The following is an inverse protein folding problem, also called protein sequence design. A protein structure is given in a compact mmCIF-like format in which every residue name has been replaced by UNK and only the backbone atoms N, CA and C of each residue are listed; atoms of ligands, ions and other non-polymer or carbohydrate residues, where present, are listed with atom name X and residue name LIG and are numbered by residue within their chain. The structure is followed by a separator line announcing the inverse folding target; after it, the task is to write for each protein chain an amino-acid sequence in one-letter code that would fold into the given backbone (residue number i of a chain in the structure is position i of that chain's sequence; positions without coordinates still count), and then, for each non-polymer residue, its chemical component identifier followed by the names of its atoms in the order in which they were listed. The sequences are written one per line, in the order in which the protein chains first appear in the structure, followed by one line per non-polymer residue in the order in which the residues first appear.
data_IF_499811565584
#
_entry.id   IF_499811565584
#
_cell.length_a   1.000
_cell.length_b   1.000
_cell.length_c   1.000
_cell.angle_alpha   90.00
_cell.angle_beta   90.00
_cell.angle_gamma   90.00
#
_symmetry.space_group_name_H-M   'P 1'
#
loop_
_entity.id
_entity.type
_entity.pdbx_description
1 polymer ?
#
# COMPACT_ATOMS: atom_id res chain seq x y z
N UNK A 1 38.69 17.64 -3.85
CA UNK A 1 39.22 16.97 -2.66
C UNK A 1 38.39 15.79 -1.66
N UNK A 2 37.52 16.58 -0.84
CA UNK A 2 36.53 15.81 0.30
C UNK A 2 36.03 14.69 -0.37
N UNK A 3 35.47 14.77 -1.30
CA UNK A 3 34.72 13.57 -2.22
C UNK A 3 35.66 12.22 -3.05
N UNK A 4 36.95 12.94 -3.08
CA UNK A 4 37.82 11.82 -3.60
C UNK A 4 38.29 11.09 -2.86
N UNK A 5 38.57 12.31 -1.56
CA UNK A 5 39.30 11.46 -0.66
C UNK A 5 38.23 9.86 0.32
N UNK A 6 36.84 9.95 -0.46
CA UNK A 6 36.18 9.01 0.71
C UNK A 6 35.66 8.58 -0.58
N UNK A 7 36.19 8.56 -1.90
CA UNK A 7 35.95 7.67 -3.05
C UNK A 7 34.81 7.60 -4.40
N UNK A 8 34.68 8.90 -3.90
CA UNK A 8 33.64 9.59 -4.77
C UNK A 8 34.34 10.27 -6.11
N UNK A 9 35.07 10.13 -7.09
CA UNK A 9 36.46 10.38 -7.58
C UNK A 9 35.95 10.37 -9.25
N UNK A 10 34.69 9.44 -9.49
CA UNK A 10 34.09 9.62 -11.03
C UNK A 10 33.05 10.59 -10.70
N UNK A 11 32.45 11.54 -9.58
CA UNK A 11 31.66 12.77 -9.49
C UNK A 11 32.41 14.00 -9.91
N UNK A 12 32.05 14.39 -11.63
CA UNK A 12 32.70 15.77 -12.13
C UNK A 12 31.98 16.79 -11.47
N UNK A 13 32.58 17.89 -11.64
CA UNK A 13 32.23 19.55 -11.15
C UNK A 13 32.58 20.50 -12.35
N UNK A 14 31.89 21.05 -13.21
CA UNK A 14 32.52 22.14 -13.33
C UNK A 14 32.63 23.16 -12.80
N UNK A 15 33.60 23.94 -12.84
CA UNK A 15 33.63 24.93 -11.80
C UNK A 15 32.71 26.11 -12.15
N UNK A 16 32.69 26.07 -13.82
CA UNK A 16 31.00 27.26 -14.05
C UNK A 16 29.56 27.21 -13.25
N UNK A 17 29.41 25.88 -12.54
CA UNK A 17 28.57 25.68 -11.46
C UNK A 17 28.32 26.86 -10.39
N UNK A 18 29.83 27.09 -9.92
CA UNK A 18 30.08 27.26 -9.22
C UNK A 18 30.42 29.05 -8.82
N UNK A 19 30.63 29.53 -9.96
CA UNK A 19 31.62 31.03 -10.20
C UNK A 19 30.38 31.96 -9.49
N UNK A 20 29.50 31.85 -9.97
CA UNK A 20 28.03 32.47 -9.84
C UNK A 20 27.49 32.90 -8.78
N UNK A 21 27.81 31.47 -7.75
CA UNK A 21 27.22 31.44 -6.09
C UNK A 21 28.11 32.15 -5.05
N UNK A 22 27.18 32.38 -4.03
CA UNK A 22 27.47 33.50 -2.89
C UNK A 22 28.68 33.11 -2.87
N UNK A 23 29.47 33.35 -2.72
CA UNK A 23 31.32 33.26 -2.57
C UNK A 23 31.53 33.58 -0.63
N UNK A 24 32.17 33.00 -0.45
CA UNK A 24 32.29 32.76 1.05
C UNK A 24 32.78 33.96 1.72
N UNK A 25 33.86 34.99 1.56
CA UNK A 25 34.05 36.45 1.91
C UNK A 25 32.94 37.23 1.59
N UNK A 26 31.97 37.03 0.62
CA UNK A 26 31.07 37.86 0.40
C UNK A 26 29.67 37.26 1.45
N UNK A 27 29.78 35.90 1.58
CA UNK A 27 28.72 35.74 2.62
C UNK A 27 28.69 35.92 3.82
N UNK A 28 30.10 35.35 4.56
CA UNK A 28 30.25 36.12 5.90
C UNK A 28 30.17 37.63 6.17
N UNK A 29 30.39 38.63 6.01
CA UNK A 29 30.46 39.68 6.13
C UNK A 29 28.63 40.37 5.90
N UNK A 30 28.22 39.83 5.40
CA UNK A 30 26.48 39.52 4.72
C UNK A 30 25.97 38.96 5.87
N UNK A 31 25.87 37.64 6.62
CA UNK A 31 25.10 36.96 7.38
C UNK A 31 25.55 38.12 9.28
N UNK A 32 26.79 38.45 9.16
CA UNK A 32 27.10 39.59 10.23
C UNK A 32 26.16 40.84 10.42
N UNK A 33 26.14 40.93 9.63
CA UNK A 33 24.82 42.28 8.76
C UNK A 33 23.46 42.41 9.15
N UNK A 34 23.37 40.76 8.47
CA UNK A 34 21.88 39.92 9.02
C UNK A 34 21.06 39.53 10.25
N UNK A 35 22.70 38.85 10.92
CA UNK A 35 22.40 38.89 12.25
C UNK A 35 21.87 39.82 13.71
N UNK A 36 22.90 41.15 13.11
CA UNK A 36 22.93 42.27 13.73
C UNK A 36 21.27 42.80 13.39
N UNK A 37 20.72 42.76 12.12
CA UNK A 37 19.56 43.61 12.18
C UNK A 37 18.42 43.21 11.95
N UNK A 38 18.56 41.73 12.75
CA UNK A 38 17.49 41.04 12.83
C UNK A 38 17.12 40.84 14.20
N UNK A 39 18.25 41.02 14.89
CA UNK A 39 18.35 40.86 16.51
C UNK A 39 18.36 42.71 16.91
N UNK A 40 18.39 43.67 16.45
CA UNK A 40 17.98 44.66 16.77
C UNK A 40 16.22 44.89 16.57
N UNK A 41 15.78 44.10 16.04
CA UNK A 41 14.32 43.92 15.77
C UNK A 41 13.69 42.84 16.46
N UNK A 42 14.04 41.89 17.21
CA UNK A 42 13.70 41.05 17.90
C UNK A 42 13.93 39.57 17.59
N UNK A 43 14.36 39.79 16.05
CA UNK A 43 14.62 38.63 14.97
C UNK A 43 15.32 37.71 15.39
N UNK A 44 15.22 36.47 14.43
CA UNK A 44 16.65 35.28 14.91
C UNK A 44 16.76 35.48 13.06
N UNK A 45 18.07 35.47 12.47
CA UNK A 45 18.07 34.65 11.08
C UNK A 45 19.25 33.66 11.19
N UNK A 46 18.81 32.78 10.52
CA UNK A 46 19.46 31.57 10.28
C UNK A 46 19.62 31.24 8.98
N UNK A 47 20.64 30.21 8.52
CA UNK A 47 20.86 29.90 7.01
C UNK A 47 20.46 28.41 7.01
N UNK A 48 19.73 27.94 5.78
CA UNK A 48 20.24 26.71 5.27
C UNK A 48 20.92 26.20 4.58
N UNK A 49 21.60 24.64 4.81
CA UNK A 49 22.23 24.22 4.01
C UNK A 49 21.70 23.14 3.86
N UNK A 50 22.01 22.26 2.69
CA UNK A 50 22.68 22.57 1.07
C UNK A 50 21.48 22.71 0.47
N UNK A 51 21.22 23.01 -0.35
CA UNK A 51 20.83 22.18 -2.09
C UNK A 51 21.71 21.06 -2.49
N UNK A 52 21.04 20.16 -3.36
CA UNK A 52 21.41 19.58 -4.06
C UNK A 52 23.19 20.14 -4.71
N UNK A 53 23.52 19.66 -5.11
CA UNK A 53 25.06 20.05 -6.21
C UNK A 53 24.48 19.81 -7.73
N UNK A 54 24.74 20.75 -8.61
CA UNK A 54 24.84 20.61 -10.25
C UNK A 54 26.16 19.78 -9.99
N UNK A 55 25.95 18.50 -11.08
CA UNK A 55 27.16 17.50 -11.56
C UNK A 55 26.83 17.12 -12.78
N UNK A 56 27.86 17.18 -13.56
CA UNK A 56 27.87 16.78 -15.40
C UNK A 56 27.31 15.08 -15.28
N UNK A 57 26.73 14.99 -16.53
CA UNK A 57 26.20 13.89 -17.18
C UNK A 57 27.37 13.37 -18.15
N UNK A 58 28.47 12.67 -17.54
CA UNK A 58 29.64 12.11 -18.46
C UNK A 58 29.34 10.52 -18.83
N UNK A 59 28.55 10.00 -18.30
CA UNK A 59 27.99 8.21 -19.03
C UNK A 59 26.72 7.89 -19.60
N UNK A 60 26.00 9.36 -19.49
CA UNK A 60 24.78 8.87 -20.47
C UNK A 60 23.87 8.24 -19.25
N UNK A 61 23.82 8.60 -18.32
CA UNK A 61 22.98 8.37 -17.14
C UNK A 61 21.36 9.19 -17.02
N UNK A 62 21.48 10.48 -18.17
CA UNK A 62 20.34 10.94 -18.37
C UNK A 62 20.31 11.77 -19.88
N UNK A 63 19.18 11.90 -20.09
CA UNK A 63 18.87 13.08 -21.47
C UNK A 63 19.40 14.29 -20.97
N UNK A 64 20.15 15.11 -20.08
CA UNK A 64 20.43 15.83 -20.01
C UNK A 64 22.23 15.86 -19.37
N UNK A 65 22.27 17.42 -20.24
CA UNK A 65 23.95 17.63 -19.86
C UNK A 65 24.90 17.67 -18.36
N UNK A 66 23.60 17.71 -17.46
CA UNK A 66 23.61 17.78 -15.85
C UNK A 66 22.57 17.06 -15.31
N UNK A 67 23.01 16.46 -14.17
CA UNK A 67 21.99 15.73 -13.05
C UNK A 67 22.36 16.75 -11.54
N UNK A 68 22.03 16.28 -10.25
CA UNK A 68 21.72 16.59 -9.24
C UNK A 68 22.53 15.77 -8.20
N UNK A 69 23.42 15.78 -7.53
CA UNK A 69 24.44 15.22 -6.07
C UNK A 69 22.61 15.59 -5.27
N UNK A 70 22.69 14.33 -4.61
CA UNK A 70 21.92 14.45 -3.46
C UNK A 70 22.43 13.20 -2.33
N UNK A 71 21.50 12.97 -1.25
CA UNK A 71 21.92 12.33 -0.16
C UNK A 71 23.17 12.14 0.16
N UNK A 72 23.53 10.89 0.77
CA UNK A 72 24.89 10.07 0.92
C UNK A 72 26.17 10.82 0.96
N UNK A 73 26.51 10.89 -0.07
CA UNK A 73 27.55 12.03 -0.82
C UNK A 73 27.32 13.44 -0.74
N UNK A 74 26.41 13.98 -0.28
CA UNK A 74 26.23 15.79 -0.25
C UNK A 74 26.58 15.61 1.23
N UNK A 75 26.49 14.37 2.50
CA UNK A 75 26.62 14.62 4.02
C UNK A 75 27.86 15.42 4.10
N UNK A 76 28.73 14.88 3.74
CA UNK A 76 30.38 15.20 3.56
C UNK A 76 30.44 16.73 3.96
N UNK A 77 30.07 17.08 2.78
CA UNK A 77 30.12 18.61 2.17
C UNK A 77 29.12 19.57 2.79
N UNK A 78 27.84 19.38 3.52
CA UNK A 78 27.17 20.06 3.68
C UNK A 78 27.64 20.06 5.41
N UNK A 79 27.94 19.09 5.70
CA UNK A 79 28.44 18.62 7.25
C UNK A 79 30.22 19.42 7.22
N UNK A 80 30.52 19.79 6.71
CA UNK A 80 31.91 20.47 6.38
C UNK A 80 31.62 22.01 6.56
N UNK A 81 30.82 22.52 5.52
CA UNK A 81 30.12 23.78 5.43
C UNK A 81 29.45 24.41 6.63
N UNK A 82 28.48 23.18 7.67
CA UNK A 82 28.22 23.53 8.73
C UNK A 82 29.34 23.61 9.66
N UNK A 83 30.15 22.90 9.81
CA UNK A 83 31.63 23.39 10.93
C UNK A 83 32.03 24.31 10.69
N UNK A 84 32.50 24.74 9.47
CA UNK A 84 33.37 26.18 9.16
C UNK A 84 32.24 26.94 9.49
N UNK A 85 30.82 27.47 9.41
CA UNK A 85 29.75 28.46 10.10
C UNK A 85 29.54 28.43 11.42
N UNK A 86 29.71 27.11 11.90
CA UNK A 86 29.84 26.88 13.47
C UNK A 86 30.67 27.76 13.95
N UNK A 87 32.00 27.69 13.47
CA UNK A 87 33.46 27.82 14.11
C UNK A 87 33.37 29.75 13.73
N UNK A 88 33.28 30.03 12.60
CA UNK A 88 32.82 31.42 11.96
C UNK A 88 32.22 32.39 13.37
N UNK A 89 30.80 32.05 13.64
CA UNK A 89 29.82 33.07 14.36
C UNK A 89 29.90 31.96 15.55
N UNK A 90 31.06 31.27 16.38
CA UNK A 90 30.84 30.89 16.92
C UNK A 90 29.92 30.51 17.73
N UNK A 91 29.13 29.31 17.52
CA UNK A 91 27.69 28.73 17.69
C UNK A 91 26.61 29.65 17.40
N UNK A 92 26.50 31.14 16.75
CA UNK A 92 25.62 31.64 17.20
C UNK A 92 24.43 32.05 16.04
N UNK A 93 24.87 31.49 14.48
CA UNK A 93 24.35 31.47 13.82
C UNK A 93 23.30 29.98 13.50
N UNK A 94 21.92 30.39 13.34
CA UNK A 94 21.12 29.08 13.38
C UNK A 94 21.27 28.38 11.98
N UNK A 95 21.41 27.19 12.00
CA UNK A 95 21.75 26.43 10.80
C UNK A 95 20.93 25.10 10.78
N UNK A 96 19.89 25.70 9.71
CA UNK A 96 18.90 24.45 9.15
C UNK A 96 19.89 23.59 8.49
N UNK A 97 19.58 22.20 8.41
CA UNK A 97 20.82 20.88 7.79
C UNK A 97 19.62 20.66 6.68
N UNK A 98 20.11 20.91 5.45
CA UNK A 98 19.59 20.09 4.35
C UNK A 98 20.33 19.29 3.21
N UNK A 99 21.24 18.47 3.78
CA UNK A 99 22.05 17.94 2.74
C UNK A 99 22.60 16.15 3.31
N UNK A 100 21.83 15.10 2.71
CA UNK A 100 22.33 13.95 2.81
C UNK A 100 22.25 13.51 4.14
N UNK A 101 20.88 14.10 5.18
CA UNK A 101 21.18 13.62 6.49
C UNK A 101 19.80 12.18 6.50
N UNK A 102 20.46 11.27 7.37
CA UNK A 102 19.43 10.38 7.76
C UNK A 102 19.30 9.41 8.77
N UNK A 103 19.25 8.10 9.02
CA UNK A 103 19.28 7.29 10.61
C UNK A 103 20.40 7.55 11.02
N UNK A 104 21.46 7.74 10.67
CA UNK A 104 22.88 7.27 11.59
C UNK A 104 23.25 8.58 11.25
N UNK A 105 22.77 9.90 10.74
CA UNK A 105 23.32 10.93 11.44
C UNK A 105 22.62 12.05 12.27
N UNK A 106 21.01 12.00 12.23
CA UNK A 106 19.83 12.58 12.66
C UNK A 106 20.05 13.17 13.81
N UNK A 107 20.52 11.86 15.14
CA UNK A 107 20.53 12.41 16.21
C UNK A 107 21.78 13.25 16.86
N UNK A 108 23.01 12.91 15.78
CA UNK A 108 24.55 13.78 16.26
C UNK A 108 23.86 14.87 15.67
N UNK A 109 23.79 15.40 14.88
CA UNK A 109 23.31 16.48 14.03
C UNK A 109 22.55 17.69 15.11
N UNK A 110 21.04 17.03 15.63
CA UNK A 110 20.16 17.48 16.84
C UNK A 110 21.35 17.36 17.99
N UNK A 111 21.91 17.26 18.45
CA UNK A 111 22.37 17.03 19.99
C UNK A 111 23.77 18.30 20.04
N UNK A 112 24.41 18.47 18.14
CA UNK A 112 25.17 19.53 18.09
C UNK A 112 24.54 20.78 17.61
N UNK A 113 22.90 20.67 18.03
CA UNK A 113 22.47 22.19 17.75
C UNK A 113 22.17 22.80 16.29
N UNK A 114 22.23 21.72 15.48
CA UNK A 114 22.34 21.83 13.96
C UNK A 114 20.85 21.56 13.63
N UNK A 115 19.55 22.03 13.66
CA UNK A 115 18.74 21.99 13.32
C UNK A 115 17.36 23.09 13.21
N UNK A 116 16.43 23.36 12.27
CA UNK A 116 15.74 21.90 12.06
C UNK A 116 16.38 21.62 10.91
N UNK A 117 15.98 20.05 10.37
CA UNK A 117 16.81 18.83 9.24
C UNK A 117 15.78 18.87 8.65
N UNK A 118 16.23 19.11 7.50
CA UNK A 118 15.29 18.29 6.28
C UNK A 118 16.20 17.38 5.61
N UNK A 119 14.89 16.09 5.11
CA UNK A 119 15.77 15.16 4.50
C UNK A 119 14.68 15.09 3.07
N UNK A 120 15.43 14.52 2.31
CA UNK A 120 14.43 14.33 0.99
C UNK A 120 14.40 12.96 0.69
N UNK A 121 15.67 12.39 0.01
CA UNK A 121 16.70 11.31 -0.39
C UNK A 121 16.21 10.55 0.22
N UNK A 122 16.32 10.26 1.53
CA UNK A 122 15.81 9.40 2.81
C UNK A 122 14.91 8.57 2.58
N UNK A 123 13.98 9.27 2.10
CA UNK A 123 12.00 9.04 1.85
C UNK A 123 11.65 8.91 0.63
N UNK A 124 12.41 8.93 -0.22
CA UNK A 124 12.86 8.57 -1.97
C UNK A 124 13.25 7.10 -2.01
N UNK A 125 13.61 7.05 -1.02
CA UNK A 125 14.37 5.30 -1.20
C UNK A 125 13.47 4.65 -0.39
N UNK A 126 13.42 3.13 -1.10
CA UNK A 126 12.43 1.65 0.00
C UNK A 126 12.41 2.40 1.14
N UNK A 127 10.91 1.97 1.46
CA UNK A 127 10.82 2.07 2.94
C UNK A 127 9.70 3.63 3.41
N UNK A 128 10.13 4.40 2.30
CA UNK A 128 9.39 5.76 2.40
C UNK A 128 8.99 6.22 3.45
N UNK A 129 7.73 7.34 3.67
CA UNK A 129 7.58 7.70 4.64
C UNK A 129 7.67 6.77 6.04
N UNK A 130 7.59 5.82 6.29
CA UNK A 130 7.98 4.86 6.89
C UNK A 130 9.16 5.10 8.03
N UNK A 131 10.76 5.36 7.52
CA UNK A 131 11.35 6.02 7.76
C UNK A 131 11.59 7.20 8.64
N UNK A 132 10.28 7.78 8.81
CA UNK A 132 10.40 8.67 10.02
C UNK A 132 9.80 7.79 10.75
N UNK A 133 9.09 7.11 11.20
CA UNK A 133 8.41 6.43 12.20
C UNK A 133 10.25 5.99 12.94
N UNK A 134 11.10 5.27 12.01
CA UNK A 134 12.58 4.67 12.82
C UNK A 134 13.71 6.10 13.24
N UNK A 135 13.38 7.22 12.31
CA UNK A 135 14.05 7.91 12.84
C UNK A 135 13.61 8.70 13.84
N UNK A 136 11.96 8.99 14.35
CA UNK A 136 11.40 9.50 15.19
C UNK A 136 11.93 8.29 16.42
N UNK A 137 12.10 7.16 16.31
CA UNK A 137 12.41 6.05 17.56
C UNK A 137 14.34 6.65 18.53
N UNK A 138 14.56 7.00 17.09
CA UNK A 138 16.17 7.56 17.67
C UNK A 138 16.39 8.35 18.28
N UNK A 139 15.08 9.75 18.28
CA UNK A 139 15.11 10.87 18.49
C UNK A 139 13.65 11.10 20.05
N UNK A 140 13.36 9.52 20.54
CA UNK A 140 12.32 9.57 21.36
C UNK A 140 13.19 9.69 22.84
N UNK A 141 14.46 9.40 22.79
CA UNK A 141 15.21 9.90 24.36
C UNK A 141 16.20 10.89 24.53
N UNK A 142 15.69 11.67 23.29
CA UNK A 142 16.51 13.18 23.73
C UNK A 142 15.01 14.08 24.09
N UNK A 143 16.11 14.77 25.11
CA UNK A 143 15.06 15.96 25.64
C UNK A 143 15.34 16.90 24.61
N UNK A 144 13.89 17.70 24.59
CA UNK A 144 13.97 18.83 23.73
C UNK A 144 14.28 19.97 24.61
N UNK A 145 15.26 20.89 24.37
CA UNK A 145 15.62 22.32 24.95
C UNK A 145 15.42 23.50 23.99
N UNK A 146 15.29 24.78 24.10
CA UNK A 146 14.84 25.86 23.27
C UNK A 146 16.52 26.09 22.61
N UNK A 147 16.66 26.40 20.85
CA UNK A 147 17.64 26.29 20.93
C UNK A 147 18.75 27.22 21.72
N UNK A 148 19.56 27.09 21.93
CA UNK A 148 20.77 28.13 22.34
C UNK A 148 22.29 28.23 21.39
N UNK A 149 22.23 27.61 20.59
CA UNK A 149 23.76 27.89 19.91
C UNK A 149 24.01 26.44 19.45
N UNK A 150 24.57 26.34 18.51
CA UNK A 150 25.36 25.19 18.05
C UNK A 150 26.41 25.23 18.71
N UNK A 151 26.84 23.77 19.36
CA UNK A 151 27.93 23.29 19.60
C UNK A 151 29.03 23.05 19.09
N UNK A 152 30.01 23.79 18.67
CA UNK A 152 31.20 24.13 18.29
C UNK A 152 31.84 22.89 18.00
N UNK A 153 32.11 22.38 19.16
CA UNK A 153 33.05 21.35 19.67
C UNK A 153 32.75 19.78 18.74
N UNK A 154 31.09 20.15 18.97
CA UNK A 154 30.39 18.73 18.24
C UNK A 154 30.68 18.74 16.92
N UNK A 155 29.85 19.89 16.47
CA UNK A 155 30.37 19.93 15.23
C UNK A 155 31.49 19.68 14.53
N UNK A 156 32.18 19.82 15.08
CA UNK A 156 33.90 19.91 14.40
C UNK A 156 34.23 18.59 14.87
N UNK A 157 33.70 17.89 15.65
CA UNK A 157 34.21 16.17 16.16
C UNK A 157 33.59 15.47 15.08
N UNK A 158 31.80 16.32 14.44
CA UNK A 158 31.03 15.52 13.34
C UNK A 158 31.95 15.28 12.02
N UNK A 159 32.62 16.69 11.91
CA UNK A 159 32.99 16.77 10.62
C UNK A 159 34.48 15.70 10.67
N UNK A 160 35.04 15.67 11.66
CA UNK A 160 36.27 14.39 11.60
C UNK A 160 36.22 13.29 11.33
N UNK A 161 34.39 12.78 12.31
CA UNK A 161 34.31 11.54 12.39
C UNK A 161 33.80 11.02 10.71
N UNK A 162 33.06 11.91 9.88
CA UNK A 162 32.52 11.30 8.42
C UNK A 162 33.96 11.13 7.58
N UNK A 163 35.09 11.51 7.78
CA UNK A 163 36.06 11.19 7.16
C UNK A 163 36.48 9.95 7.04
N UNK A 164 36.37 9.08 8.19
CA UNK A 164 36.69 7.65 8.67
C UNK A 164 35.13 6.66 8.91
N UNK A 165 34.09 7.18 8.83
CA UNK A 165 32.69 6.52 9.02
C UNK A 165 32.49 5.73 7.76
N UNK A 166 32.45 4.35 7.38
CA UNK A 166 32.26 3.58 6.36
C UNK A 166 30.93 3.89 5.83
N UNK A 167 29.81 4.13 6.43
CA UNK A 167 28.78 4.59 5.96
C UNK A 167 28.73 5.94 5.04
N UNK A 168 29.36 6.42 5.08
CA UNK A 168 29.73 7.91 3.93
C UNK A 168 30.98 7.63 3.43
N UNK A 169 31.75 6.32 2.74
CA UNK A 169 32.63 5.75 1.76
C UNK A 169 31.70 5.40 0.73
N UNK A 170 32.22 5.42 -0.55
CA UNK A 170 31.86 4.89 -1.48
C UNK A 170 31.70 3.53 -1.49
N UNK A 171 32.92 2.40 -1.25
CA UNK A 171 33.33 1.04 -1.14
C UNK A 171 32.13 0.74 0.12
N UNK A 172 31.57 1.45 0.49
CA UNK A 172 30.68 0.61 1.98
C UNK A 172 29.97 -0.23 1.28
N UNK A 173 29.07 0.46 0.00
CA UNK A 173 28.38 -0.68 -0.82
C UNK A 173 29.26 -0.64 -2.21
N UNK A 174 29.93 -1.96 -2.17
CA UNK A 174 30.07 -2.19 -4.21
C UNK A 174 28.84 -2.51 -4.69
N UNK A 175 28.03 -1.60 -5.41
CA UNK A 175 26.99 -1.75 -5.84
C UNK A 175 27.50 -2.14 -7.40
N UNK A 176 27.08 -3.81 -7.38
CA UNK A 176 27.24 -3.99 -9.45
C UNK A 176 26.56 -2.74 -10.04
N UNK A 177 26.79 -2.71 -10.94
CA UNK A 177 26.65 -1.66 -12.09
C UNK A 177 25.04 -1.91 -12.00
N UNK A 178 24.77 -0.73 -12.02
CA UNK A 178 23.01 -0.69 -12.03
C UNK A 178 22.62 -1.01 -13.91
N UNK A 179 23.61 -0.78 -14.51
CA UNK A 179 23.62 -1.45 -15.97
C UNK A 179 24.11 -2.76 -15.96
N UNK A 180 22.76 -3.51 -16.21
CA UNK A 180 22.71 -5.01 -16.24
C UNK A 180 22.68 -5.01 -17.97
N UNK A 181 24.28 -5.98 -18.11
CA UNK A 181 24.29 -6.05 -19.99
C UNK A 181 22.97 -7.35 -20.09
N UNK A 182 22.35 -7.69 -19.10
CA UNK A 182 21.39 -9.08 -19.69
C UNK A 182 20.13 -8.31 -19.55
N UNK A 183 18.60 -8.68 -20.39
CA UNK A 183 17.16 -8.48 -19.92
C UNK A 183 17.06 -8.84 -18.91
N UNK A 184 16.71 -7.92 -18.01
CA UNK A 184 16.21 -8.05 -16.50
C UNK A 184 14.83 -8.64 -16.40
N UNK A 185 14.54 -10.26 -15.94
CA UNK A 185 13.57 -10.60 -15.30
C UNK A 185 12.63 -9.33 -15.07
N UNK A 186 11.65 -9.73 -15.37
CA UNK A 186 9.99 -8.96 -14.85
C UNK A 186 10.32 -8.99 -13.25
N UNK A 187 10.77 -7.65 -12.59
CA UNK A 187 10.83 -8.01 -11.14
C UNK A 187 9.69 -7.24 -10.76
N UNK A 188 9.11 -7.68 -9.61
CA UNK A 188 8.38 -6.75 -9.36
C UNK A 188 8.22 -5.49 -8.87
N UNK A 189 7.29 -4.94 -9.29
CA UNK A 189 7.15 -3.57 -8.70
C UNK A 189 6.99 -3.82 -6.91
N UNK A 190 7.61 -3.15 -6.30
CA UNK A 190 7.51 -2.81 -4.57
C UNK A 190 5.78 -3.29 -4.29
N UNK A 191 5.40 -1.87 -5.20
CA UNK A 191 4.09 -1.62 -5.14
C UNK A 191 3.44 -1.72 -6.26
N UNK A 192 2.50 -2.20 -6.68
CA UNK A 192 1.94 -2.72 -8.49
C UNK A 192 0.78 -2.10 -7.96
N UNK A 193 0.22 -0.84 -8.48
CA UNK A 193 -0.28 -0.16 -8.52
C UNK A 193 -2.05 -1.02 -8.61
N UNK A 194 -1.84 -1.77 -9.14
CA UNK A 194 -3.31 -2.77 -9.47
C UNK A 194 -3.81 -3.49 -8.08
N UNK A 195 -2.27 -3.56 -7.34
CA UNK A 195 -2.50 -4.29 -5.80
C UNK A 195 -3.11 -3.67 -5.05
N UNK A 196 -2.72 -2.41 -4.75
CA UNK A 196 -2.90 -1.31 -3.98
C UNK A 196 -4.52 -0.84 -4.57
N UNK A 197 -4.96 -0.68 -5.83
CA UNK A 197 -6.41 -0.73 -5.97
C UNK A 197 -7.04 -1.99 -5.35
N UNK A 198 -6.79 -2.68 -5.23
CA UNK A 198 -7.39 -4.31 -5.07
C UNK A 198 -7.55 -4.10 -3.64
N UNK A 199 -9.06 -4.26 -2.93
CA UNK A 199 -9.78 -3.76 -1.37
C UNK A 199 -8.94 -5.00 -0.31
N UNK A 200 -8.14 -6.29 -1.47
CA UNK A 200 -7.79 -7.19 -0.21
C UNK A 200 -6.18 -7.51 -1.13
N UNK A 201 -5.26 -6.63 -1.80
CA UNK A 201 -4.45 -6.42 -2.05
C UNK A 201 -4.20 -7.82 -2.28
N UNK A 202 -4.63 -8.43 -3.34
CA UNK A 202 -4.31 -9.66 -4.31
C UNK A 202 -2.58 -9.24 -4.63
N UNK A 203 -1.91 -10.18 -5.18
CA UNK A 203 -0.90 -10.56 -5.92
C UNK A 203 -0.89 -10.11 -7.15
N UNK A 204 -1.62 -9.72 -7.89
CA UNK A 204 -1.87 -9.58 -9.21
C UNK A 204 -1.08 -9.81 -9.85
N UNK A 205 -0.18 -8.94 -9.90
CA UNK A 205 1.42 -9.38 -10.89
C UNK A 205 1.94 -10.92 -10.76
N UNK A 206 1.84 -11.03 -9.72
CA UNK A 206 2.53 -13.28 -9.50
C UNK A 206 0.92 -13.97 -10.52
N UNK A 207 -0.22 -13.77 -10.02
CA UNK A 207 -1.11 -14.59 -10.71
C UNK A 207 -1.15 -14.46 -12.38
N UNK A 208 -1.28 -13.34 -12.47
CA UNK A 208 -1.39 -12.90 -13.83
C UNK A 208 -0.17 -13.52 -14.61
N UNK A 209 1.40 -13.52 -14.16
CA UNK A 209 2.53 -14.34 -14.67
C UNK A 209 2.07 -15.55 -14.71
N UNK A 210 2.04 -16.27 -14.18
CA UNK A 210 1.22 -17.79 -13.91
C UNK A 210 0.11 -18.10 -15.20
N UNK A 211 -1.11 -17.25 -15.13
CA UNK A 211 -1.69 -17.18 -16.30
C UNK A 211 -1.10 -17.09 -17.63
N UNK A 212 -0.57 -16.64 -17.91
CA UNK A 212 0.68 -16.55 -19.06
C UNK A 212 1.39 -17.41 -19.31
N UNK A 213 2.06 -17.68 -18.30
CA UNK A 213 2.72 -19.05 -18.40
C UNK A 213 1.87 -20.49 -18.72
N UNK A 214 0.32 -20.53 -18.96
CA UNK A 214 -0.59 -21.53 -18.84
C UNK A 214 -0.59 -22.35 -17.53
N UNK A 215 0.28 -22.06 -16.22
CA UNK A 215 0.03 -22.76 -14.95
C UNK A 215 -0.98 -22.18 -14.27
N UNK A 216 -2.42 -22.23 -14.42
CA UNK A 216 -3.45 -22.36 -14.08
C UNK A 216 -3.68 -22.13 -12.16
N UNK A 217 -3.44 -23.54 -12.12
CA UNK A 217 -3.24 -23.93 -10.86
C UNK A 217 -2.73 -23.23 -9.60
N UNK A 218 -0.99 -23.22 -9.86
CA UNK A 218 0.00 -21.89 -9.34
C UNK A 218 -1.01 -20.76 -9.18
N UNK A 219 -1.51 -20.16 -10.71
CA UNK A 219 -2.45 -19.08 -10.64
C UNK A 219 -3.20 -19.02 -9.86
N UNK A 220 -4.27 -19.67 -9.37
CA UNK A 220 -5.13 -19.99 -8.58
C UNK A 220 -4.64 -20.29 -6.73
N UNK A 221 -3.69 -21.11 -6.62
CA UNK A 221 -2.87 -20.88 -5.24
C UNK A 221 -2.63 -19.40 -4.73
N UNK A 222 -2.00 -18.75 -5.53
CA UNK A 222 -1.95 -17.42 -5.31
C UNK A 222 -2.87 -16.39 -5.28
N UNK A 223 -4.01 -16.51 -6.12
CA UNK A 223 -4.97 -15.93 -5.66
C UNK A 223 -5.86 -16.25 -4.43
N UNK A 224 -6.04 -17.35 -4.20
CA UNK A 224 -6.31 -17.97 -3.26
C UNK A 224 -5.99 -17.63 -1.44
N UNK A 225 -4.78 -17.30 -1.67
CA UNK A 225 -4.48 -16.74 -0.24
C UNK A 225 -4.84 -15.69 0.33
N UNK A 226 -5.12 -14.78 -0.96
CA UNK A 226 -5.51 -13.61 -0.65
C UNK A 226 -7.43 -13.74 -0.46
N UNK A 227 -7.98 -14.31 -1.46
CA UNK A 227 -9.16 -14.26 -1.86
C UNK A 227 -9.89 -16.04 -1.72
N UNK A 228 -11.07 -16.33 -1.20
CA UNK A 228 -11.60 -16.78 -1.09
C UNK A 228 -12.76 -17.47 -1.88
N UNK A 229 -13.15 -16.06 -2.73
CA UNK A 229 -14.08 -16.60 -3.53
C UNK A 229 -13.36 -15.67 -5.24
N UNK A 230 -13.01 -16.94 -5.68
CA UNK A 230 -11.89 -16.60 -7.04
C UNK A 230 -13.10 -16.55 -8.19
N UNK A 231 -14.30 -17.80 -8.26
CA UNK A 231 -15.34 -17.74 -8.79
C UNK A 231 -15.96 -16.39 -9.19
N UNK A 232 -16.41 -16.01 -7.88
CA UNK A 232 -17.78 -14.83 -7.39
C UNK A 232 -16.93 -13.51 -7.95
N UNK A 233 -15.79 -13.17 -7.49
CA UNK A 233 -14.77 -12.32 -7.55
C UNK A 233 -14.23 -12.14 -9.20
N UNK A 234 -14.34 -13.23 -9.49
CA UNK A 234 -13.83 -13.19 -11.01
C UNK A 234 -15.01 -12.95 -11.86
N UNK A 235 -16.07 -13.11 -11.86
CA UNK A 235 -17.22 -12.85 -12.43
C UNK A 235 -18.04 -11.38 -11.98
N UNK A 236 -17.76 -10.78 -10.97
CA UNK A 236 -18.93 -10.20 -10.31
C UNK A 236 -18.13 -9.04 -9.87
N UNK A 237 -16.97 -8.97 -9.54
CA UNK A 237 -15.46 -7.81 -8.83
C UNK A 237 -15.88 -6.33 -9.70
N UNK A 238 -16.15 -5.46 -8.82
CA UNK A 238 -16.04 -4.06 -9.42
C UNK A 238 -14.63 -3.76 -9.86
N UNK A 239 -13.58 -4.60 -10.11
CA UNK A 239 -12.21 -4.45 -10.59
C UNK A 239 -11.37 -3.20 -10.42
N UNK A 240 -11.51 -2.11 -9.62
CA UNK A 240 -11.17 -1.27 -9.62
C UNK A 240 -9.54 -1.27 -9.44
N UNK A 241 -8.68 -2.35 -9.31
CA UNK A 241 -7.13 -2.69 -10.17
C UNK A 241 -7.02 -2.44 -11.02
N UNK A 242 -8.28 -2.58 -11.81
CA UNK A 242 -7.84 -2.17 -13.57
C UNK A 242 -7.84 -0.40 -13.88
N UNK A 243 -8.88 0.28 -12.86
CA UNK A 243 -8.76 1.48 -13.32
C UNK A 243 -7.14 2.22 -12.70
N UNK A 244 -6.90 1.17 -11.40
CA UNK A 244 -5.46 1.59 -11.13
C UNK A 244 -4.14 1.15 -11.94
N UNK A 245 -4.19 0.17 -13.06
CA UNK A 245 -3.42 -0.32 -13.96
C UNK A 245 -2.59 0.83 -15.04
N UNK A 246 -1.03 0.46 -14.96
CA UNK A 246 -0.54 1.70 -15.37
C UNK A 246 -0.51 1.48 -16.84
N UNK A 247 -0.98 0.43 -17.45
CA UNK A 247 -1.35 0.73 -18.99
C UNK A 247 -1.95 1.57 -19.60
N UNK A 248 -2.73 1.83 -18.69
CA UNK A 248 -4.28 2.94 -18.66
C UNK A 248 -3.87 4.33 -19.64
N UNK A 249 -1.78 4.77 -19.13
CA UNK A 249 -1.18 5.76 -19.12
C UNK A 249 -0.84 5.46 -21.10
N UNK A 250 -1.11 4.14 -21.45
CA UNK A 250 -0.13 3.79 -23.18
C UNK A 250 -1.60 3.43 -23.88
N UNK A 251 -2.41 2.57 -23.17
CA UNK A 251 -3.50 1.68 -24.34
C UNK A 251 -4.63 1.28 -23.28
N UNK A 252 -5.23 -0.06 -23.03
CA UNK A 252 -5.98 -0.45 -22.43
C UNK A 252 -5.33 -1.17 -21.15
N UNK A 253 -5.90 -1.10 -20.14
CA UNK A 253 -5.68 -1.83 -18.74
C UNK A 253 -6.16 -2.99 -19.21
N UNK A 254 -4.79 -3.95 -18.32
CA UNK A 254 -5.23 -5.55 -18.17
C UNK A 254 -6.15 -6.36 -17.63
N UNK A 255 -7.08 -7.08 -18.59
CA UNK A 255 -8.17 -7.52 -17.99
C UNK A 255 -8.48 -8.44 -16.79
N UNK A 256 -7.63 -7.70 -15.84
CA UNK A 256 -6.93 -8.26 -14.37
C UNK A 256 -8.48 -9.70 -13.73
N UNK A 257 -9.76 -8.62 -13.98
CA UNK A 257 -10.99 -9.70 -13.20
C UNK A 257 -10.89 -10.93 -14.53
N UNK A 258 -10.74 -10.90 -15.82
CA UNK A 258 -11.06 -11.83 -16.47
C UNK A 258 -10.28 -12.96 -16.00
N UNK A 259 -8.77 -12.54 -16.03
CA UNK A 259 -7.86 -13.39 -16.55
C UNK A 259 -7.52 -14.20 -14.75
N UNK A 260 -8.32 -13.60 -13.62
CA UNK A 260 -8.98 -14.19 -12.34
C UNK A 260 -9.66 -15.19 -12.51
N UNK A 261 -10.82 -14.87 -13.49
CA UNK A 261 -11.51 -16.16 -13.46
C UNK A 261 -11.24 -17.63 -14.47
N UNK A 262 -10.02 -16.84 -15.21
CA UNK A 262 -9.58 -18.06 -16.29
C UNK A 262 -8.70 -18.99 -15.44
N UNK A 263 -7.89 -18.20 -14.42
CA UNK A 263 -6.94 -19.12 -13.43
C UNK A 263 -8.30 -19.66 -12.59
N UNK A 264 -9.39 -19.76 -11.98
CA UNK A 264 -10.29 -20.36 -11.09
C UNK A 264 -10.75 -21.27 -12.19
N UNK A 265 -10.93 -21.07 -13.27
CA UNK A 265 -11.71 -22.44 -14.07
C UNK A 265 -10.54 -23.15 -14.34
N UNK A 266 -9.52 -22.84 -14.61
CA UNK A 266 -8.29 -23.47 -15.40
C UNK A 266 -7.51 -24.69 -14.50
N UNK A 267 -7.42 -23.69 -13.12
CA UNK A 267 -7.06 -24.15 -11.95
C UNK A 267 -7.58 -25.44 -10.90
N UNK A 268 -9.31 -25.03 -10.92
CA UNK A 268 -9.87 -25.63 -9.58
C UNK A 268 -9.53 -27.11 -9.60
N UNK A 269 -9.86 -27.99 -10.97
CA UNK A 269 -9.69 -29.92 -10.67
C UNK A 269 -8.34 -30.12 -10.07
N UNK A 270 -7.49 -28.74 -10.45
CA UNK A 270 -6.29 -29.44 -9.90
C UNK A 270 -6.07 -28.44 -8.97
N UNK A 271 -6.11 -28.38 -8.20
CA UNK A 271 -6.37 -27.37 -7.11
C UNK A 271 -6.71 -27.74 -5.59
N UNK A 272 -8.09 -27.96 -6.16
CA UNK A 272 -9.19 -28.35 -5.13
C UNK A 272 -8.68 -29.67 -4.29
N UNK A 273 -8.43 -31.13 -4.72
CA UNK A 273 -7.63 -31.96 -3.86
C UNK A 273 -6.67 -31.70 -3.30
N UNK A 274 -6.04 -30.73 -3.35
CA UNK A 274 -5.00 -30.51 -2.60
C UNK A 274 -5.04 -29.66 -1.26
N UNK A 275 -5.68 -29.24 -1.33
CA UNK A 275 -6.54 -27.57 -0.71
C UNK A 275 -6.75 -28.99 0.64
N UNK A 276 -6.09 -28.50 2.05
CA UNK A 276 -6.47 -28.58 3.19
C UNK A 276 -6.24 -27.59 4.67
N UNK A 277 -7.08 -27.92 5.47
CA UNK A 277 -6.58 -26.78 6.75
C UNK A 277 -5.27 -27.09 7.12
N UNK A 278 -4.93 -26.30 8.14
CA UNK A 278 -3.43 -26.59 8.87
C UNK A 278 -4.02 -27.26 9.91
N UNK A 279 -3.00 -27.47 11.10
CA UNK A 279 -3.33 -28.69 11.95
C UNK A 279 -4.45 -28.24 13.18
N UNK A 280 -5.39 -28.54 13.74
CA UNK A 280 -6.72 -28.15 13.85
C UNK A 280 -6.18 -27.10 16.00
N UNK A 281 -6.81 -26.16 15.73
CA UNK A 281 -6.40 -25.42 16.61
C UNK A 281 -7.54 -25.76 18.00
N UNK A 282 -6.71 -26.04 19.75
CA UNK A 282 -7.32 -26.37 20.57
C UNK A 282 -8.05 -24.96 20.88
N UNK A 283 -8.84 -25.32 21.39
CA UNK A 283 -9.83 -24.50 22.32
C UNK A 283 -10.66 -23.55 21.24
N UNK A 284 -10.87 -23.24 19.87
CA UNK A 284 -11.13 -22.13 19.19
C UNK A 284 -12.44 -23.02 18.54
N UNK A 285 -13.70 -22.42 18.84
CA UNK A 285 -14.97 -22.98 18.07
C UNK A 285 -15.77 -21.39 18.01
N UNK A 286 -15.24 -21.79 16.41
CA UNK A 286 -16.40 -20.49 15.79
C UNK A 286 -17.90 -20.42 14.81
N UNK A 287 -18.54 -19.73 15.51
CA UNK A 287 -20.00 -19.67 14.77
C UNK A 287 -19.51 -18.33 13.49
N UNK A 288 -20.18 -18.86 12.48
CA UNK A 288 -20.39 -17.83 11.60
C UNK A 288 -21.88 -17.36 11.01
N UNK A 289 -22.87 -16.48 11.57
CA UNK A 289 -23.59 -16.13 11.19
C UNK A 289 -23.96 -15.54 9.80
N UNK A 290 -24.81 -16.57 9.07
CA UNK A 290 -25.07 -15.87 7.94
C UNK A 290 -23.97 -16.16 6.31
N UNK A 291 -24.13 -17.15 5.37
CA UNK A 291 -23.58 -18.13 4.28
C UNK A 291 -23.45 -16.99 3.38
N UNK A 292 -23.71 -15.84 3.16
CA UNK A 292 -23.15 -14.86 2.48
C UNK A 292 -21.37 -14.92 1.90
N UNK A 293 -21.08 -13.94 1.08
CA UNK A 293 -19.56 -13.69 0.50
C UNK A 293 -18.51 -13.50 1.72
N UNK A 294 -19.05 -12.51 3.14
CA UNK A 294 -18.57 -12.12 3.99
C UNK A 294 -18.21 -13.42 4.72
N UNK A 295 -19.48 -14.50 4.66
CA UNK A 295 -19.59 -15.17 5.99
C UNK A 295 -18.26 -16.62 5.37
N UNK A 296 -18.74 -16.88 3.61
CA UNK A 296 -18.38 -17.89 3.20
C UNK A 296 -16.45 -17.54 3.39
N UNK A 297 -15.87 -16.00 2.72
CA UNK A 297 -14.81 -15.71 3.18
C UNK A 297 -14.01 -15.70 4.91
N UNK A 298 -14.95 -15.32 5.55
CA UNK A 298 -14.40 -15.83 6.99
C UNK A 298 -14.03 -17.19 7.61
N UNK A 299 -15.54 -18.07 7.16
CA UNK A 299 -15.35 -19.61 7.04
C UNK A 299 -13.82 -19.93 6.37
N UNK A 300 -13.83 -19.75 5.36
CA UNK A 300 -12.63 -20.17 4.19
C UNK A 300 -11.48 -19.65 5.27
N UNK A 301 -11.15 -18.62 5.26
CA UNK A 301 -9.70 -18.17 5.78
C UNK A 301 -9.56 -19.05 7.55
N UNK A 302 -10.75 -19.12 8.33
CA UNK A 302 -10.82 -19.76 10.09
C UNK A 302 -10.62 -20.98 9.70
N UNK A 303 -11.47 -21.57 8.57
CA UNK A 303 -11.12 -23.13 8.49
C UNK A 303 -9.58 -23.43 7.87
N UNK A 304 -9.17 -22.82 6.68
CA UNK A 304 -7.27 -22.82 6.24
C UNK A 304 -6.92 -23.13 7.65
N UNK A 305 -6.98 -21.83 8.43
CA UNK A 305 -6.06 -21.54 9.97
C UNK A 305 -6.51 -22.98 10.77
N UNK A 306 -7.03 -23.94 10.34
CA UNK A 306 -7.42 -25.16 11.84
C UNK A 306 -8.03 -24.40 12.37
N UNK A 307 -9.03 -23.42 12.39
CA UNK A 307 -10.23 -23.46 13.66
C UNK A 307 -11.42 -24.37 13.13
N UNK A 308 -11.72 -25.02 14.16
CA UNK A 308 -13.11 -25.46 14.33
C UNK A 308 -14.18 -23.89 13.86
N UNK A 309 -14.99 -24.51 12.76
CA UNK A 309 -16.14 -23.27 12.03
C UNK A 309 -16.99 -23.57 11.46
N UNK A 310 -18.13 -23.40 12.06
CA UNK A 310 -19.51 -23.51 11.25
C UNK A 310 -20.30 -22.28 11.15
N UNK A 311 -20.82 -22.78 9.90
CA UNK A 311 -21.79 -21.72 8.83
C UNK A 311 -22.96 -22.08 9.24
N UNK A 312 -23.52 -20.60 9.88
CA UNK A 312 -25.46 -20.97 10.20
C UNK A 312 -25.93 -19.77 9.10
N UNK A 313 -26.65 -20.57 8.25
CA UNK A 313 -27.42 -20.18 6.91
C UNK A 313 -28.78 -20.69 6.90
N UNK A 314 -29.50 -19.42 7.65
CA UNK A 314 -31.38 -19.40 7.25
C UNK A 314 -31.95 -19.91 6.11
N UNK A 315 -31.49 -19.77 4.70
CA UNK A 315 -31.81 -19.93 3.64
C UNK A 315 -30.79 -21.56 3.68
N UNK A 316 -31.91 -22.11 2.49
CA UNK A 316 -31.29 -23.73 1.97
C UNK A 316 -30.25 -23.73 0.94
N UNK A 317 -29.12 -22.77 0.91
CA UNK A 317 -27.88 -22.56 0.26
C UNK A 317 -27.29 -21.34 0.51
N UNK A 318 -26.01 -21.66 0.51
CA UNK A 318 -24.82 -20.92 0.53
C UNK A 318 -24.57 -19.37 -0.75
N UNK A 319 -24.66 -18.45 -0.41
CA UNK A 319 -24.08 -17.49 -1.11
C UNK A 319 -25.03 -16.04 -1.23
N UNK A 320 -25.73 -16.03 -0.64
CA UNK A 320 -26.76 -14.51 0.27
C UNK A 320 -27.01 -14.12 -1.26
N UNK A 321 -26.76 -12.88 -1.52
CA UNK A 321 -27.40 -12.40 -2.56
C UNK A 321 -26.66 -12.43 -3.45
N UNK A 322 -25.95 -12.91 -3.98
CA UNK A 322 -25.05 -13.10 -4.84
C UNK A 322 -26.07 -14.51 -5.33
N UNK A 323 -26.18 -15.52 -4.53
CA UNK A 323 -26.98 -16.90 -5.11
C UNK A 323 -28.48 -15.94 -5.71
N UNK A 324 -29.18 -15.76 -4.60
CA UNK A 324 -30.48 -15.23 -4.39
C UNK A 324 -31.18 -14.54 -5.08
N UNK A 325 -30.52 -13.51 -5.10
CA UNK A 325 -30.82 -12.30 -5.63
C UNK A 325 -29.92 -11.64 -7.39
N UNK A 326 -28.83 -11.66 -7.28
CA UNK A 326 -28.52 -11.51 -8.48
C UNK A 326 -28.55 -12.46 -8.99
N UNK A 327 -28.67 -11.79 -10.75
CA UNK A 327 -29.24 -12.54 -11.68
C UNK A 327 -28.58 -13.51 -12.45
N UNK A 328 -28.81 -15.09 -12.84
CA UNK A 328 -28.10 -15.91 -13.22
C UNK A 328 -27.25 -15.40 -14.90
N UNK A 329 -28.26 -14.71 -15.72
CA UNK A 329 -27.26 -13.84 -16.62
C UNK A 329 -26.22 -13.23 -16.11
N UNK A 330 -25.82 -12.78 -14.86
CA UNK A 330 -24.41 -11.83 -13.99
C UNK A 330 -23.90 -13.04 -13.82
N UNK A 331 -24.30 -14.54 -13.08
CA UNK A 331 -23.23 -15.12 -12.59
C UNK A 331 -23.62 -16.37 -12.53
N UNK A 332 -23.43 -17.49 -12.95
CA UNK A 332 -24.08 -18.95 -12.50
C UNK A 332 -23.87 -19.34 -11.48
N UNK A 333 -25.27 -20.75 -10.98
CA UNK A 333 -25.22 -21.06 -9.72
C UNK A 333 -23.63 -22.08 -9.47
N UNK A 334 -22.98 -22.43 -10.41
CA UNK A 334 -22.19 -23.30 -11.00
C UNK A 334 -20.87 -22.42 -10.26
N UNK A 335 -20.47 -21.41 -10.63
CA UNK A 335 -19.52 -20.34 -10.14
C UNK A 335 -19.72 -20.40 -8.50
N UNK A 336 -20.56 -20.21 -8.17
CA UNK A 336 -20.93 -20.06 -6.56
C UNK A 336 -20.49 -21.25 -6.08
N UNK A 337 -20.81 -22.55 -6.29
CA UNK A 337 -20.97 -23.93 -5.63
C UNK A 337 -19.25 -24.16 -6.03
N UNK A 338 -18.68 -23.75 -7.27
CA UNK A 338 -16.93 -23.82 -7.02
C UNK A 338 -16.45 -23.35 -6.01
N UNK A 339 -17.08 -22.01 -5.87
CA UNK A 339 -16.41 -21.44 -4.36
C UNK A 339 -16.86 -22.04 -3.08
N UNK A 340 -17.98 -22.64 -2.74
CA UNK A 340 -18.57 -23.13 -1.87
C UNK A 340 -17.54 -24.53 -1.47
N UNK A 341 -17.57 -25.10 -2.79
CA UNK A 341 -16.18 -26.62 -2.52
C UNK A 341 -15.22 -26.34 -2.34
N UNK A 342 -14.29 -24.89 -2.37
CA UNK A 342 -13.21 -24.38 -2.17
C UNK A 342 -12.90 -24.27 -0.41
N UNK A 343 -14.36 -23.42 -0.07
CA UNK A 343 -14.35 -23.49 1.37
C UNK A 343 -14.17 -24.93 2.18
N UNK A 344 -15.37 -25.51 1.29
CA UNK A 344 -16.12 -26.94 2.24
C UNK A 344 -14.49 -27.90 2.55
N UNK A 345 -13.52 -27.80 1.20
CA UNK A 345 -11.96 -27.95 1.32
C UNK A 345 -11.12 -28.12 2.87
N UNK A 346 -11.33 -26.52 3.47
CA UNK A 346 -11.04 -25.67 4.40
C UNK A 346 -11.67 -26.80 6.12
N UNK A 347 -12.56 -28.00 5.96
CA UNK A 347 -13.18 -27.81 7.07
C UNK A 347 -14.27 -27.62 7.38
N UNK A 348 -14.99 -26.65 6.71
CA UNK A 348 -15.72 -26.04 7.13
C UNK A 348 -17.34 -26.65 7.59
N UNK A 349 -17.81 -26.63 8.38
CA UNK A 349 -19.07 -27.24 8.42
C UNK A 349 -20.09 -26.49 8.10
N UNK A 350 -21.29 -26.55 7.82
CA UNK A 350 -22.62 -25.51 7.58
C UNK A 350 -23.90 -25.77 7.83
N UNK A 351 -24.43 -25.05 8.37
CA UNK A 351 -25.97 -25.91 9.30
C UNK A 351 -26.97 -24.96 8.13
N UNK A 352 -27.49 -25.28 6.97
CA UNK A 352 -28.54 -24.66 6.78
C UNK A 352 -29.75 -24.57 6.86
N UNK A 353 -31.16 -23.55 6.76
CA UNK A 353 -31.94 -23.86 7.18
C UNK A 353 -32.02 -23.45 8.91
N UNK A 354 -31.07 -22.72 9.30
CA UNK A 354 -30.63 -22.43 10.86
C UNK A 354 -30.84 -21.11 10.48
N UNK A 355 -31.76 -20.25 11.12
CA UNK A 355 -31.91 -19.07 11.68
C UNK A 355 -31.41 -18.97 12.97
N UNK A 356 -30.25 -18.09 13.31
CA UNK A 356 -29.95 -17.93 14.46
C UNK A 356 -30.35 -16.53 14.93
N UNK A 357 -31.17 -16.67 16.12
CA UNK A 357 -32.13 -15.54 16.42
C UNK A 357 -31.01 -14.64 17.96
N UNK A 358 -30.61 -15.64 18.97
CA UNK A 358 -29.52 -15.28 19.88
C UNK A 358 -28.12 -15.79 19.72
N UNK A 359 -27.12 -14.34 19.62
CA UNK A 359 -25.61 -15.16 19.49
C UNK A 359 -25.58 -15.95 21.05
N UNK A 360 -26.42 -15.73 22.27
CA UNK A 360 -26.00 -16.02 23.55
C UNK A 360 -26.43 -17.92 23.57
N UNK A 361 -27.40 -18.04 22.81
CA UNK A 361 -27.14 -19.63 22.03
C UNK A 361 -26.19 -20.19 21.35
N UNK A 362 -25.64 -19.39 21.13
CA UNK A 362 -24.40 -20.17 20.30
C UNK A 362 -23.11 -19.93 21.44
N UNK A 363 -22.83 -19.16 22.38
CA UNK A 363 -22.07 -19.46 23.29
C UNK A 363 -22.31 -20.38 24.59
N UNK A 364 -23.81 -20.94 24.79
CA UNK A 364 -24.09 -21.57 25.66
C UNK A 364 -24.02 -23.17 24.70
N UNK A 365 -23.42 -23.41 23.46
CA UNK A 365 -23.60 -24.49 22.46
C UNK A 365 -22.07 -24.71 22.55
N UNK A 366 -20.90 -24.06 22.97
CA UNK A 366 -19.50 -23.63 23.11
C UNK A 366 -19.15 -23.20 22.18
N UNK A 367 -19.62 -22.62 21.18
CA UNK A 367 -18.54 -21.51 20.79
C UNK A 367 -17.98 -20.40 21.29
N UNK A 368 -16.95 -20.53 21.07
CA UNK A 368 -15.83 -19.03 22.06
C UNK A 368 -15.70 -17.58 21.24
N UNK A 369 -16.39 -17.83 20.31
CA UNK A 369 -16.40 -16.46 18.89
C UNK A 369 -17.51 -16.79 18.00
N UNK A 370 -18.15 -15.57 17.51
CA UNK A 370 -19.27 -15.35 16.98
C UNK A 370 -18.77 -14.14 16.26
N UNK A 371 -18.97 -14.75 14.34
CA UNK A 371 -18.63 -13.40 13.46
C UNK A 371 -20.21 -12.95 13.13
N UNK A 372 -20.71 -12.29 12.87
CA UNK A 372 -21.82 -11.37 12.06
C UNK A 372 -22.06 -11.14 11.24
N UNK A 373 -22.52 -11.96 9.67
CA UNK A 373 -22.20 -12.04 8.47
C UNK A 373 -23.45 -11.89 7.48
N UNK A 374 -24.65 -11.37 8.27
CA UNK A 374 -25.89 -11.65 7.61
C UNK A 374 -26.79 -10.61 6.67
N UNK A 375 -25.64 -9.42 6.24
CA UNK A 375 -25.93 -8.85 5.17
C UNK A 375 -26.48 -7.65 5.06
N UNK A 376 -27.15 -7.04 3.87
CA UNK A 376 -28.16 -5.63 4.11
C UNK A 376 -29.77 -6.28 3.10
N UNK A 377 -30.15 -7.07 4.20
CA UNK A 377 -31.28 -7.25 3.19
C UNK A 377 -32.91 -7.12 3.72
N UNK A 378 -32.33 -5.62 4.23
CA UNK A 378 -33.18 -4.20 4.66
C UNK A 378 -34.14 -3.67 3.63
N UNK A 379 -35.46 -3.34 3.43
CA UNK A 379 -35.52 -2.84 2.45
C UNK A 379 -35.10 -1.19 2.37
N UNK A 380 -34.67 -0.17 1.86
CA UNK A 380 -34.99 0.81 1.81
C UNK A 380 -36.09 1.00 0.65
N UNK A 381 -36.43 2.80 1.06
CA UNK A 381 -37.91 3.12 0.00
C UNK A 381 -37.45 3.98 -0.71
N UNK A 382 -37.97 4.34 -2.02
CA UNK A 382 -37.90 5.82 -2.43
C UNK A 382 -38.77 6.40 -2.68
N UNK A 383 -39.29 6.55 -1.16
CA UNK A 383 -40.85 7.91 -0.52
C UNK A 383 -41.59 7.88 -1.61
N UNK A 384 -41.89 6.83 -2.39
CA UNK A 384 -42.64 7.66 -3.12
C UNK A 384 -44.38 8.18 -2.58
N UNK A 385 -44.75 9.50 -2.73
CA UNK A 385 -46.37 9.86 -2.51
C UNK A 385 -47.30 8.87 -3.09
N UNK A 386 -47.30 8.53 -4.47
CA UNK A 386 -47.97 7.58 -5.11
C UNK A 386 -47.70 6.36 -5.48
N UNK A 387 -48.82 5.76 -5.73
CA UNK A 387 -48.31 4.50 -6.42
C UNK A 387 -47.88 2.96 -5.18
N UNK A 388 -47.65 2.01 -5.29
CA UNK A 388 -46.98 0.95 -4.89
C UNK A 388 -45.40 0.73 -5.16
N UNK A 389 -44.68 0.77 -4.63
CA UNK A 389 -42.90 0.27 -5.01
C UNK A 389 -42.79 -1.10 -4.45
N UNK A 390 -42.17 -1.75 -5.41
CA UNK A 390 -41.71 -3.20 -5.18
C UNK A 390 -40.51 -3.03 -4.98
N UNK A 391 -40.00 -3.50 -3.42
CA UNK A 391 -38.27 -3.39 -3.45
C UNK A 391 -37.12 -4.31 -4.27
N UNK A 392 -36.99 -3.71 -4.99
CA UNK A 392 -35.36 -4.33 -5.54
C UNK A 392 -35.17 -5.95 -5.35
N UNK A 393 -34.64 -5.60 -4.20
CA UNK A 393 -34.21 -7.50 -4.07
C UNK A 393 -35.33 -8.43 -3.86
N UNK A 394 -36.35 -7.81 -3.59
CA UNK A 394 -37.53 -9.06 -3.63
C UNK A 394 -38.14 -8.93 -4.87
N UNK A 395 -37.74 -7.84 -5.88
CA UNK A 395 -38.63 -8.30 -7.25
C UNK A 395 -37.43 -9.23 -7.98
N UNK A 396 -35.95 -9.07 -7.54
CA UNK A 396 -34.99 -9.98 -8.23
C UNK A 396 -35.03 -11.38 -7.49
N UNK A 397 -35.07 -11.62 -6.51
CA UNK A 397 -35.00 -12.89 -5.54
C UNK A 397 -36.10 -13.60 -6.05
N UNK A 398 -37.58 -12.77 -6.64
CA UNK A 398 -39.28 -13.68 -7.14
C UNK A 398 -38.44 -13.85 -8.56
N UNK A 399 -37.90 -13.31 -9.05
CA UNK A 399 -37.69 -13.08 -10.67
C UNK A 399 -36.91 -14.34 -11.05
N UNK A 400 -35.61 -14.67 -10.04
CA UNK A 400 -35.25 -15.62 -9.87
C UNK A 400 -35.35 -17.14 -9.63
N UNK A 401 -36.40 -17.04 -8.91
CA UNK A 401 -37.02 -18.12 -8.04
C UNK A 401 -38.27 -18.49 -8.55
N UNK A 402 -39.00 -18.02 -9.20
CA UNK A 402 -40.51 -17.86 -9.58
C UNK A 402 -40.86 -16.79 -10.14
N UNK A 403 -40.63 -16.61 -11.94
CA UNK A 403 -40.70 -15.49 -12.45
C UNK A 403 -41.96 -15.32 -12.94
N UNK A 404 -43.13 -16.84 -12.65
CA UNK A 404 -44.21 -16.92 -13.20
C UNK A 404 -45.27 -16.59 -12.08
N UNK A 405 -44.63 -15.95 -10.78
CA UNK A 405 -45.44 -15.56 -9.73
C UNK A 405 -45.04 -14.06 -9.88
N UNK A 406 -44.68 -13.45 -10.78
CA UNK A 406 -44.68 -11.83 -11.02
C UNK A 406 -45.49 -11.35 -11.65
N UNK A 407 -46.75 -10.47 -11.49
CA UNK A 407 -47.69 -9.85 -12.64
C UNK A 407 -47.06 -8.34 -12.54
N UNK A 408 -45.95 -8.11 -13.69
CA UNK A 408 -45.84 -6.65 -13.78
C UNK A 408 -46.78 -5.92 -14.75
N UNK A 409 -47.50 -5.95 -15.07
CA UNK A 409 -48.20 -5.43 -16.18
C UNK A 409 -47.53 -5.51 -17.00
N UNK A 410 -48.01 -4.15 -18.42
CA UNK A 410 -47.52 -3.77 -19.25
C UNK A 410 -46.33 -2.85 -19.30
N UNK A 411 -46.35 -1.99 -18.41
CA UNK A 411 -45.37 -0.88 -18.26
C UNK A 411 -44.99 -0.83 -17.10
N UNK A 412 -43.83 -0.95 -16.74
CA UNK A 412 -42.86 -1.19 -15.47
C UNK A 412 -41.54 0.22 -15.96
N UNK A 413 -41.62 0.88 -14.45
CA UNK A 413 -41.05 1.56 -14.22
C UNK A 413 -39.95 1.47 -13.17
N UNK A 414 -38.48 1.62 -13.50
CA UNK A 414 -37.20 0.88 -12.63
C UNK A 414 -36.57 2.43 -12.30
N UNK A 415 -36.86 2.82 -10.80
CA UNK A 415 -36.18 4.30 -10.42
C UNK A 415 -34.45 3.77 -9.86
N UNK A 416 -33.92 4.23 -10.40
CA UNK A 416 -32.08 4.65 -10.45
C UNK A 416 -31.27 3.98 -11.54
N UNK A 417 -30.97 4.45 -11.31
CA UNK A 417 -28.81 4.05 -12.49
C UNK A 417 -28.06 3.02 -11.72
N UNK A 418 -28.14 2.27 -11.02
CA UNK A 418 -26.74 1.80 -10.85
C UNK A 418 -27.32 0.30 -11.17
N UNK A 419 -26.49 -0.63 -10.96
CA UNK A 419 -26.10 -1.93 -11.46
C UNK A 419 -27.62 -3.04 -11.18
N UNK A 420 -27.66 -2.83 -10.34
CA UNK A 420 -29.13 -3.11 -9.45
C UNK A 420 -30.46 -2.94 -10.38
N UNK A 421 -30.64 -1.32 -10.37
CA UNK A 421 -31.51 -1.27 -11.30
C UNK A 421 -31.50 -1.42 -12.60
N UNK A 422 -30.32 -1.82 -13.11
CA UNK A 422 -30.47 -2.29 -14.82
C UNK A 422 -30.58 -4.03 -14.67
N UNK A 423 -30.12 -4.55 -13.83
CA UNK A 423 -30.44 -5.81 -13.56
C UNK A 423 -32.18 -6.24 -13.17
N UNK A 424 -32.52 -5.44 -12.90
CA UNK A 424 -33.97 -5.28 -12.50
C UNK A 424 -34.71 -4.86 -13.82
N UNK A 425 -34.81 -3.64 -14.49
CA UNK A 425 -35.05 -3.39 -15.53
C UNK A 425 -34.31 -4.96 -16.99
N UNK A 426 -33.67 -5.19 -16.96
CA UNK A 426 -33.33 -6.02 -17.39
C UNK A 426 -34.71 -7.80 -17.08
N UNK A 427 -34.59 -7.57 -15.84
CA UNK A 427 -35.19 -9.00 -15.55
C UNK A 427 -36.68 -9.27 -15.42
N UNK A 428 -37.18 -7.44 -15.68
CA UNK A 428 -38.46 -7.40 -15.24
C UNK A 428 -39.00 -7.65 -17.17
#
# INVERSE_FOLDING_TARGET
KTLDGLGYDYIAFDDHHFVEDLQWEDAIPMFHRLMKLTGERGLEFGVKITNTFPVDVKAGELPSEEMYMSGRSLYPLSLSLAGMLSKEFKGKLRISYSGGADIHSIKKLFEAGIWPITMATTVLKPGGYQRFSQIGKELMDISYEPWTGVDVDKADALVKEFVTDVHYQKPMKPIPSRKMDKKVPLIDCFEAPCRNGCPIEQDIPAYLMKVNEGKYEEALQIITHRNALPFITGTICSHRCQDKCMRNAYDESVYIRTQKLKAAEGGFEALLPKLKPAAPVSGKKVAVIGGGPAGMSAAYFLGRAGVDVTVFERKDSLGGIVRHVIPAFRISDEAIDNDVKLMNAMGVKVELNTEVKSVQDLFDKGYTQVILATGAWHKGSAGMEYGEEMNVIEFLEKAKKAPESLDLGKNVVVIGGGNTAMDAARAA
#
